data_IF_190490309895
#
_entry.id   IF_190490309895
#
_cell.length_a   1.000
_cell.length_b   1.000
_cell.length_c   1.000
_cell.angle_alpha   90.00
_cell.angle_beta   90.00
_cell.angle_gamma   90.00
#
_symmetry.space_group_name_H-M   'P 1'
#
loop_
_entity.id
_entity.type
_entity.pdbx_description
1 polymer ?
#
# COMPACT_ATOMS: atom_id res chain seq x y z
N UNK A 1 -26.34 -19.65 4.75
CA UNK A 1 -24.83 -20.03 5.85
C UNK A 1 -24.14 -20.63 4.55
N UNK A 2 -23.61 -20.08 3.20
CA UNK A 2 -22.63 -20.74 2.52
C UNK A 2 -21.49 -19.67 2.49
N UNK A 3 -21.34 -18.60 3.40
CA UNK A 3 -20.68 -16.94 3.51
C UNK A 3 -19.52 -17.50 4.42
N UNK A 4 -19.96 -18.24 5.39
CA UNK A 4 -18.53 -18.00 6.24
C UNK A 4 -17.54 -19.35 5.91
N UNK A 5 -17.75 -20.53 5.38
CA UNK A 5 -16.91 -21.35 5.32
C UNK A 5 -15.97 -20.68 3.74
N UNK A 6 -16.58 -20.10 2.88
CA UNK A 6 -16.26 -19.74 1.68
C UNK A 6 -15.34 -18.63 1.68
N UNK A 7 -15.71 -17.54 3.04
CA UNK A 7 -14.63 -16.44 3.91
C UNK A 7 -13.88 -16.66 3.86
N UNK A 8 -13.77 -17.88 5.35
CA UNK A 8 -12.85 -18.62 6.09
C UNK A 8 -11.90 -18.70 4.97
N UNK A 9 -12.26 -19.70 3.79
CA UNK A 9 -10.99 -20.16 2.81
C UNK A 9 -10.28 -18.85 1.59
N UNK A 10 -11.27 -17.96 1.88
CA UNK A 10 -10.33 -16.83 1.08
C UNK A 10 -9.71 -15.81 2.15
N UNK A 11 -9.75 -16.21 3.57
CA UNK A 11 -8.88 -15.36 4.35
C UNK A 11 -7.78 -15.96 4.49
N UNK A 12 -7.50 -16.96 4.54
CA UNK A 12 -6.65 -18.62 4.69
C UNK A 12 -5.77 -18.35 3.44
N UNK A 13 -6.37 -17.96 2.00
CA UNK A 13 -5.70 -18.11 0.83
C UNK A 13 -4.36 -16.27 1.29
N UNK A 14 -5.37 -15.38 1.21
CA UNK A 14 -4.72 -14.08 1.61
C UNK A 14 -3.62 -14.45 2.78
N UNK A 15 -3.94 -14.57 3.30
CA UNK A 15 -2.68 -14.85 4.68
C UNK A 15 -1.55 -15.89 4.44
N UNK A 16 -1.98 -16.90 3.75
CA UNK A 16 -1.36 -17.84 2.79
C UNK A 16 -0.07 -16.95 1.92
N UNK A 17 -0.80 -15.81 1.07
CA UNK A 17 -0.39 -15.36 0.37
C UNK A 17 0.75 -14.14 0.95
N UNK A 18 0.37 -13.76 1.81
CA UNK A 18 1.30 -12.40 2.43
C UNK A 18 2.37 -13.47 3.26
N UNK A 19 2.03 -14.47 4.08
CA UNK A 19 3.04 -14.58 5.41
C UNK A 19 3.79 -15.94 5.04
N UNK A 20 3.65 -16.34 3.77
CA UNK A 20 4.63 -17.32 3.59
C UNK A 20 6.14 -16.62 2.44
N UNK A 21 5.45 -15.98 1.65
CA UNK A 21 6.61 -15.14 1.28
C UNK A 21 7.10 -14.35 1.89
N UNK A 22 6.83 -13.69 2.83
CA UNK A 22 7.11 -13.04 3.91
C UNK A 22 8.16 -13.81 4.60
N UNK A 23 7.78 -14.92 5.27
CA UNK A 23 9.15 -15.41 5.85
C UNK A 23 10.32 -15.97 5.09
N UNK A 24 9.42 -16.62 4.02
CA UNK A 24 11.09 -17.29 2.73
C UNK A 24 11.78 -15.88 2.90
N UNK A 25 11.63 -15.00 2.34
CA UNK A 25 11.98 -13.42 1.61
C UNK A 25 12.89 -12.59 3.20
N UNK A 26 12.14 -13.01 4.39
CA UNK A 26 13.31 -12.43 5.65
C UNK A 26 13.99 -13.38 5.62
N UNK A 27 13.73 -14.70 5.90
CA UNK A 27 14.78 -15.70 6.35
C UNK A 27 16.21 -15.50 4.90
N UNK A 28 15.48 -15.81 4.03
CA UNK A 28 16.53 -15.72 3.23
C UNK A 28 17.78 -13.98 3.53
N UNK A 29 17.05 -12.84 3.69
CA UNK A 29 17.78 -11.52 3.89
C UNK A 29 18.05 -11.63 5.12
N UNK A 30 18.06 -12.24 6.46
CA UNK A 30 18.31 -12.71 7.76
C UNK A 30 19.78 -13.37 7.14
N UNK A 31 19.77 -14.25 6.61
CA UNK A 31 20.42 -15.30 6.47
C UNK A 31 21.87 -14.90 5.17
N UNK A 32 21.47 -13.89 4.59
CA UNK A 32 22.41 -12.78 3.56
C UNK A 32 23.27 -11.87 4.90
N UNK A 33 22.47 -11.36 5.60
CA UNK A 33 23.07 -10.30 6.74
C UNK A 33 23.74 -11.11 7.94
N UNK A 34 23.77 -12.19 8.26
CA UNK A 34 24.72 -13.13 8.56
C UNK A 34 25.70 -13.54 8.40
N UNK A 35 25.46 -13.63 6.95
CA UNK A 35 27.04 -14.25 6.30
C UNK A 35 27.88 -13.50 5.95
N UNK A 36 27.10 -12.18 5.97
CA UNK A 36 28.42 -10.69 5.21
C UNK A 36 28.54 -10.00 6.58
N UNK A 37 28.62 -10.79 7.78
CA UNK A 37 29.05 -10.77 9.31
C UNK A 37 28.58 -9.18 9.63
N UNK A 38 26.85 -8.81 9.00
CA UNK A 38 26.71 -7.57 9.85
C UNK A 38 25.88 -7.46 10.76
N UNK A 39 25.67 -8.84 11.75
CA UNK A 39 25.14 -9.23 12.57
C UNK A 39 25.99 -10.50 13.20
N UNK A 40 25.58 -11.00 14.63
CA UNK A 40 26.33 -12.23 15.01
C UNK A 40 25.39 -12.93 14.88
N UNK A 41 25.77 -14.81 14.50
CA UNK A 41 24.91 -16.12 14.56
C UNK A 41 24.97 -16.20 16.40
N UNK A 42 23.63 -15.80 16.34
CA UNK A 42 22.80 -16.48 17.74
C UNK A 42 21.31 -16.64 16.69
N UNK A 43 21.18 -17.71 17.98
CA UNK A 43 19.58 -18.13 17.83
C UNK A 43 18.30 -17.15 18.08
N UNK A 44 18.37 -15.99 18.83
CA UNK A 44 17.97 -14.66 19.11
C UNK A 44 18.16 -13.52 17.96
N UNK A 45 19.46 -13.73 17.30
CA UNK A 45 19.43 -12.88 16.37
C UNK A 45 18.91 -13.46 15.18
N UNK A 46 18.37 -14.86 14.90
CA UNK A 46 17.87 -15.73 13.57
C UNK A 46 16.54 -15.44 13.80
N UNK A 47 15.95 -15.57 15.16
CA UNK A 47 14.47 -15.30 15.86
C UNK A 47 13.97 -13.54 14.92
N UNK A 48 14.54 -13.19 15.84
CA UNK A 48 14.23 -11.71 15.49
C UNK A 48 15.03 -11.03 14.40
N UNK A 49 15.59 -11.50 13.81
CA UNK A 49 15.62 -10.93 12.12
C UNK A 49 14.27 -11.94 11.25
N UNK A 50 13.60 -12.87 11.54
CA UNK A 50 13.04 -13.54 10.75
C UNK A 50 11.34 -13.36 11.42
N UNK A 51 10.97 -13.07 12.61
CA UNK A 51 9.88 -12.24 13.02
C UNK A 51 9.58 -11.50 13.52
N UNK A 52 10.58 -10.62 13.52
CA UNK A 52 10.73 -9.52 14.05
C UNK A 52 11.19 -8.52 12.85
N UNK A 53 11.54 -8.60 11.89
CA UNK A 53 11.57 -7.73 10.51
C UNK A 53 13.33 -7.09 10.93
N UNK A 54 13.77 -7.47 12.10
CA UNK A 54 15.00 -7.08 12.62
C UNK A 54 16.49 -5.81 11.77
N UNK A 55 16.63 -7.35 10.68
CA UNK A 55 17.70 -6.43 9.93
C UNK A 55 16.90 -6.02 8.36
N UNK A 56 15.56 -5.48 8.57
CA UNK A 56 15.19 -5.23 6.83
C UNK A 56 14.33 -4.29 7.01
N UNK A 57 13.83 -3.73 7.03
CA UNK A 57 13.12 -2.46 7.22
C UNK A 57 12.58 -2.44 6.24
N UNK A 58 12.49 -3.23 5.19
CA UNK A 58 11.71 -2.85 3.74
C UNK A 58 10.17 -4.47 4.35
N UNK A 59 10.77 -5.24 5.32
CA UNK A 59 9.76 -6.36 5.67
C UNK A 59 8.84 -5.67 6.65
N UNK A 60 8.63 -4.21 7.15
CA UNK A 60 8.24 -4.12 8.01
C UNK A 60 6.58 -3.54 7.13
N UNK A 61 6.73 -3.17 6.25
CA UNK A 61 5.79 -2.86 5.15
C UNK A 61 4.67 -4.28 5.10
N UNK A 62 5.37 -5.31 4.98
CA UNK A 62 4.79 -6.24 4.98
C UNK A 62 4.07 -7.13 6.10
N UNK A 63 4.64 -6.88 6.87
CA UNK A 63 4.75 -7.16 8.48
C UNK A 63 3.24 -6.13 8.73
N UNK A 64 2.94 -4.91 8.51
CA UNK A 64 1.85 -4.32 8.44
C UNK A 64 1.00 -4.66 7.76
N UNK A 65 1.36 -5.66 6.58
CA UNK A 65 -0.05 -5.78 5.78
C UNK A 65 -0.48 -7.01 6.51
N UNK A 66 0.33 -7.79 6.31
CA UNK A 66 -0.57 -8.87 7.57
C UNK A 66 -0.91 -8.73 8.46
N UNK A 67 -0.57 -7.55 9.81
CA UNK A 67 -1.33 -7.29 10.93
C UNK A 67 -2.59 -6.67 9.98
N UNK A 68 -2.78 -5.45 9.45
CA UNK A 68 -4.26 -5.28 8.79
C UNK A 68 -4.54 -6.27 8.18
N UNK A 69 -4.50 -7.10 7.05
CA UNK A 69 -5.51 -8.37 6.63
C UNK A 69 -6.23 -9.25 7.73
N UNK A 70 -5.15 -9.31 9.19
CA UNK A 70 -5.88 -9.91 10.20
C UNK A 70 -6.52 -9.07 10.45
N UNK A 71 -6.77 -7.66 11.02
CA UNK A 71 -7.67 -6.86 11.14
C UNK A 71 -9.14 -6.79 10.49
N UNK A 72 -9.19 -6.93 9.13
CA UNK A 72 -10.22 -7.31 8.06
C UNK A 72 -11.10 -7.51 8.81
N UNK A 73 -11.35 -8.69 8.92
CA UNK A 73 -12.45 -9.73 9.77
C UNK A 73 -13.43 -8.48 11.11
N UNK A 74 -12.54 -8.00 11.64
CA UNK A 74 -13.00 -7.26 12.17
C UNK A 74 -13.76 -5.87 12.06
N UNK A 75 -13.19 -5.58 10.86
CA UNK A 75 -13.86 -4.24 10.56
C UNK A 75 -15.01 -4.75 9.67
N UNK A 76 -15.28 -5.81 8.82
CA UNK A 76 -16.19 -6.31 7.86
C UNK A 76 -16.94 -6.76 8.80
N UNK A 77 -17.07 -7.11 10.48
CA UNK A 77 -17.65 -7.88 11.57
C UNK A 77 -18.95 -6.23 11.87
N UNK A 78 -18.17 -5.24 12.07
CA UNK A 78 -18.08 -4.18 12.91
C UNK A 78 -19.52 -3.60 11.55
N UNK A 79 -18.67 -3.15 10.73
CA UNK A 79 -19.53 -3.31 8.76
C UNK A 79 -20.99 -4.15 9.00
N UNK A 80 -21.34 -5.05 9.14
CA UNK A 80 -22.43 -5.99 9.20
C UNK A 80 -23.41 -5.88 10.49
N UNK A 81 -22.80 -5.60 11.52
CA UNK A 81 -22.93 -5.36 12.79
C UNK A 81 -24.19 -3.84 12.97
N UNK A 82 -23.15 -2.99 12.08
CA UNK A 82 -23.62 -1.39 11.84
C UNK A 82 -24.80 -1.29 11.28
N UNK A 83 -24.95 -2.06 9.69
CA UNK A 83 -25.84 -2.54 8.73
C UNK A 83 -27.36 -3.07 9.66
N UNK A 84 -27.22 -3.97 10.38
CA UNK A 84 -28.14 -4.72 10.85
C UNK A 84 -28.94 -3.96 11.70
N UNK A 85 -28.17 -2.97 12.68
CA UNK A 85 -28.44 -2.14 13.37
C UNK A 85 -29.34 -1.25 13.06
N UNK A 86 -28.71 -0.42 11.53
CA UNK A 86 -29.49 1.05 10.70
C UNK A 86 -31.07 0.12 10.22
N UNK A 87 -30.72 -0.95 9.45
CA UNK A 87 -32.14 -1.42 9.00
C UNK A 87 -33.32 -2.04 9.94
N UNK A 88 -32.55 -2.47 11.49
CA UNK A 88 -33.49 -2.70 12.66
C UNK A 88 -34.06 -1.33 13.06
N UNK A 89 -33.43 0.25 12.84
CA UNK A 89 -34.25 1.19 13.08
C UNK A 89 -35.20 1.67 12.06
N UNK A 90 -34.47 1.54 10.86
CA UNK A 90 -35.54 2.10 9.81
C UNK A 90 -36.85 1.37 9.77
N UNK A 91 -36.70 -0.26 9.95
CA UNK A 91 -38.19 -0.95 9.95
C UNK A 91 -39.06 -0.25 11.47
N UNK A 92 -38.59 -0.19 12.40
CA UNK A 92 -38.81 0.59 13.23
C UNK A 92 -39.47 2.00 13.49
N UNK A 93 -38.65 2.80 12.32
CA UNK A 93 -39.04 4.69 12.00
C UNK A 93 -40.28 4.20 11.24
N UNK A 94 -40.24 3.65 10.25
CA UNK A 94 -41.14 2.87 8.88
C UNK A 94 -42.37 2.67 9.98
N UNK A 95 -42.92 1.43 10.36
CA UNK A 95 -43.43 0.55 11.30
C UNK A 95 -44.23 2.07 12.73
N UNK A 96 -43.59 3.16 12.98
CA UNK A 96 -44.32 4.16 13.62
C UNK A 96 -44.40 5.13 12.90
N UNK A 97 -43.97 5.45 10.98
CA UNK A 97 -44.87 6.01 10.14
C UNK A 97 -45.93 6.04 9.29
N UNK A 98 -46.29 4.49 9.77
CA UNK A 98 -47.18 3.57 8.86
C UNK A 98 -48.34 4.12 10.04
N UNK A 99 -48.27 3.43 11.03
CA UNK A 99 -49.21 4.25 12.04
C UNK A 99 -49.66 5.58 12.02
N UNK A 100 -49.20 6.73 11.61
CA UNK A 100 -49.73 7.98 11.88
C UNK A 100 -49.78 8.32 10.03
N UNK A 101 -49.60 7.84 9.40
CA UNK A 101 -49.55 8.04 7.76
C UNK A 101 -50.31 7.12 6.86
N UNK A 102 -51.84 6.48 6.85
CA UNK A 102 -52.33 5.75 5.86
C UNK A 102 -53.14 6.93 4.42
N UNK A 103 -51.77 7.32 4.14
CA UNK A 103 -52.54 8.61 2.79
C UNK A 103 -51.07 9.25 2.62
N UNK A 104 -50.75 9.17 0.98
CA UNK A 104 -49.24 9.77 0.78
C UNK A 104 -48.08 8.76 0.83
N UNK A 105 -47.80 7.76 0.01
CA UNK A 105 -46.16 7.24 -0.19
C UNK A 105 -46.86 6.23 -0.85
N UNK A 106 -47.35 6.34 -2.20
CA UNK A 106 -47.12 5.16 -3.31
C UNK A 106 -46.07 6.41 -4.35
N UNK A 107 -44.92 5.97 -4.28
CA UNK A 107 -44.04 7.15 -5.35
C UNK A 107 -43.04 7.19 -5.12
N UNK A 108 -42.03 6.22 -4.71
CA UNK A 108 -40.86 6.65 -4.14
C UNK A 108 -39.70 5.37 -4.32
N UNK A 109 -39.86 3.81 -4.65
CA UNK A 109 -39.12 2.86 -4.15
C UNK A 109 -37.82 3.10 -5.63
N UNK A 110 -37.21 3.79 -5.33
CA UNK A 110 -35.99 3.56 -6.24
C UNK A 110 -34.85 4.72 -6.15
N UNK A 111 -34.45 4.69 -4.50
CA UNK A 111 -32.97 5.29 -4.25
C UNK A 111 -32.32 4.84 -3.84
N UNK A 112 -31.09 4.13 -3.63
CA UNK A 112 -29.90 3.44 -3.50
C UNK A 112 -29.79 4.01 -2.15
N UNK A 113 -29.70 3.17 -0.75
CA UNK A 113 -29.68 3.46 0.40
C UNK A 113 -28.50 4.27 0.26
N UNK A 114 -28.28 5.67 1.16
CA UNK A 114 -27.24 6.11 1.35
C UNK A 114 -26.19 5.26 2.19
N UNK A 115 -24.96 5.17 1.44
CA UNK A 115 -23.68 4.16 2.04
C UNK A 115 -23.32 5.27 3.15
N UNK A 116 -23.46 4.12 4.33
CA UNK A 116 -23.60 5.13 5.86
C UNK A 116 -21.78 5.64 5.52
N UNK A 117 -21.80 6.56 6.64
CA UNK A 117 -20.61 7.62 6.31
C UNK A 117 -19.48 6.90 7.61
N UNK A 118 -20.31 6.00 8.33
CA UNK A 118 -19.14 5.12 9.03
C UNK A 118 -18.43 4.28 8.60
N UNK A 119 -18.11 4.37 6.84
CA UNK A 119 -16.67 3.56 6.63
C UNK A 119 -15.84 4.45 6.78
N UNK A 120 -15.99 5.83 6.69
CA UNK A 120 -14.68 6.74 7.48
C UNK A 120 -14.49 6.54 8.59
N UNK A 121 -15.19 5.90 9.37
CA UNK A 121 -14.49 5.86 11.17
C UNK A 121 -13.13 5.39 11.26
N UNK A 122 -12.71 4.10 10.28
CA UNK A 122 -11.59 3.90 10.85
C UNK A 122 -10.42 4.21 10.59
N UNK A 123 -10.61 5.25 8.82
CA UNK A 123 -9.59 6.25 8.41
C UNK A 123 -9.35 6.93 9.02
N UNK A 124 -10.34 7.53 9.43
CA UNK A 124 -10.32 9.03 10.80
C UNK A 124 -9.73 8.42 12.11
N UNK A 125 -9.81 7.19 12.81
CA UNK A 125 -9.47 6.86 13.62
C UNK A 125 -8.18 6.72 13.79
N UNK A 126 -7.68 6.65 12.53
CA UNK A 126 -5.70 6.52 12.60
C UNK A 126 -5.22 7.50 12.16
N UNK A 127 -6.05 8.27 11.40
CA UNK A 127 -5.27 9.98 11.87
C UNK A 127 -5.27 10.64 12.46
N UNK A 128 -6.27 10.69 13.47
CA UNK A 128 -6.56 11.01 14.89
C UNK A 128 -4.87 10.48 15.53
N UNK A 129 -4.93 9.32 15.60
CA UNK A 129 -3.71 8.62 16.04
C UNK A 129 -2.84 8.99 15.95
N UNK A 130 -2.32 9.55 14.43
CA UNK A 130 -1.28 10.02 13.86
C UNK A 130 -1.36 11.51 14.44
N UNK A 131 -2.23 12.26 14.43
CA UNK A 131 -2.71 13.89 15.00
C UNK A 131 -1.97 13.56 16.67
N UNK A 132 -2.42 12.78 17.21
CA UNK A 132 -1.94 12.70 18.93
C UNK A 132 -0.88 11.77 19.39
N UNK A 133 -0.21 11.34 18.11
CA UNK A 133 0.91 10.87 18.40
C UNK A 133 1.03 9.34 19.53
N UNK A 134 -0.13 8.96 19.49
CA UNK A 134 -1.04 7.79 20.04
C UNK A 134 0.19 6.33 19.16
N UNK A 135 1.38 5.76 19.69
CA UNK A 135 2.06 4.59 19.23
C UNK A 135 1.44 3.49 19.78
N UNK A 136 0.56 2.89 18.50
CA UNK A 136 -0.06 1.44 18.86
C UNK A 136 1.17 0.31 18.67
N UNK A 137 1.74 -0.50 19.69
CA UNK A 137 2.65 -1.04 19.78
C UNK A 137 2.82 -2.32 18.09
N UNK A 138 3.70 -2.04 17.47
CA UNK A 138 3.84 -3.04 15.87
C UNK A 138 3.02 -2.51 14.81
N UNK A 139 1.95 -1.95 15.02
CA UNK A 139 1.08 -1.19 13.75
C UNK A 139 1.44 0.10 13.68
N UNK A 140 1.76 0.59 12.69
CA UNK A 140 1.98 1.78 11.82
C UNK A 140 0.67 2.41 11.60
N UNK A 141 0.20 3.49 11.85
CA UNK A 141 -1.35 4.16 12.28
C UNK A 141 -1.68 4.78 10.99
N UNK A 142 -0.05 5.31 10.47
CA UNK A 142 -0.08 6.20 8.97
C UNK A 142 -0.09 5.18 7.81
N UNK A 143 0.34 3.80 7.85
CA UNK A 143 0.34 2.88 6.95
C UNK A 143 -1.63 2.30 7.00
N UNK A 144 -2.06 2.22 8.15
CA UNK A 144 -3.27 1.81 8.61
C UNK A 144 -4.16 2.78 7.84
N UNK A 145 -3.94 4.20 8.42
CA UNK A 145 -4.98 4.85 7.30
C UNK A 145 -4.88 4.76 5.83
N UNK A 146 -3.43 4.64 5.24
CA UNK A 146 -3.67 4.49 4.00
C UNK A 146 -4.56 3.26 3.49
N UNK A 147 -4.60 2.16 3.85
CA UNK A 147 -5.60 1.34 3.41
C UNK A 147 -6.75 1.07 3.94
N UNK A 148 -7.24 1.71 4.96
CA UNK A 148 -8.72 1.76 5.66
C UNK A 148 -9.15 2.75 4.61
N UNK A 149 -8.24 3.70 4.27
CA UNK A 149 -8.89 4.94 3.40
C UNK A 149 -8.97 4.30 1.90
N UNK A 150 -8.16 3.32 1.56
CA UNK A 150 -8.13 3.11 0.29
C UNK A 150 -9.53 1.87 0.00
N UNK A 151 -9.54 1.28 1.47
CA UNK A 151 -10.93 0.19 1.60
C UNK A 151 -12.14 0.80 1.77
N UNK A 152 -12.26 2.23 1.88
CA UNK A 152 -13.55 2.89 2.32
C UNK A 152 -13.59 3.42 0.76
N UNK A 153 -12.88 4.10 -0.36
CA UNK A 153 -12.86 4.38 -1.80
C UNK A 153 -13.21 3.01 -2.23
N UNK A 154 -12.93 2.14 -2.11
CA UNK A 154 -13.01 0.89 -3.16
C UNK A 154 -14.59 0.07 -2.57
N UNK A 155 -15.23 0.56 -1.27
CA UNK A 155 -16.37 -0.13 -1.29
C UNK A 155 -17.42 1.35 -1.73
N UNK A 156 -16.92 2.65 -1.66
CA UNK A 156 -17.75 3.53 -2.03
C UNK A 156 -17.76 3.49 -3.84
N UNK A 157 -16.70 3.07 -4.07
CA UNK A 157 -16.17 2.95 -5.79
C UNK A 157 -17.69 2.37 -6.50
N UNK A 158 -18.17 3.64 -7.33
CA UNK A 158 -19.58 2.89 -7.73
C UNK A 158 -19.02 2.23 -9.38
N UNK A 159 -17.82 2.50 -9.70
CA UNK A 159 -17.23 1.88 -11.08
C UNK A 159 -17.47 3.53 -11.83
N UNK A 160 -18.09 4.47 -12.00
CA UNK A 160 -17.91 5.97 -12.38
C UNK A 160 -16.83 6.44 -12.28
N UNK A 161 -16.16 6.99 -13.23
CA UNK A 161 -15.33 7.99 -13.89
C UNK A 161 -15.21 8.72 -12.49
N UNK A 162 -13.84 8.43 -11.80
CA UNK A 162 -13.20 9.67 -10.68
C UNK A 162 -12.90 10.48 -11.05
N UNK A 163 -13.58 11.62 -10.95
CA UNK A 163 -13.45 13.07 -11.60
C UNK A 163 -12.67 14.16 -10.65
N UNK A 164 -11.66 13.50 -10.56
CA UNK A 164 -10.41 14.47 -9.41
C UNK A 164 -9.94 14.76 -10.62
N UNK A 165 -9.86 15.92 -10.76
CA UNK A 165 -8.87 16.54 -11.73
C UNK A 165 -7.46 16.62 -11.02
N UNK A 166 -6.45 15.82 -12.10
CA UNK A 166 -5.33 15.52 -11.37
C UNK A 166 -4.17 16.90 -10.89
N UNK A 167 -4.56 18.09 -11.38
CA UNK A 167 -3.91 19.56 -11.23
C UNK A 167 -4.45 19.66 -9.88
N UNK A 168 -5.50 19.66 -9.10
CA UNK A 168 -6.05 19.97 -7.59
C UNK A 168 -5.86 19.20 -6.55
N UNK A 169 -4.98 17.57 -7.25
CA UNK A 169 -4.17 17.04 -6.42
C UNK A 169 -3.07 16.92 -6.24
N UNK A 170 -2.62 17.81 -7.27
CA UNK A 170 -1.45 18.04 -7.42
C UNK A 170 -1.16 19.54 -6.16
N UNK A 171 -1.76 20.35 -6.64
CA UNK A 171 -1.87 21.80 -5.61
C UNK A 171 -2.24 21.42 -4.03
N UNK A 172 -2.77 20.08 -3.75
CA UNK A 172 -3.46 19.83 -2.50
C UNK A 172 -1.83 19.31 -1.66
N UNK A 173 -1.29 18.37 -2.73
CA UNK A 173 0.33 17.72 -2.30
C UNK A 173 1.04 18.62 -2.24
N UNK A 174 1.22 19.60 -2.88
CA UNK A 174 1.95 20.55 -2.96
C UNK A 174 2.20 21.49 -1.59
N UNK A 175 0.66 21.81 -1.26
CA UNK A 175 0.37 22.57 -0.20
C UNK A 175 0.91 22.11 0.91
N UNK A 176 -0.07 20.79 1.18
CA UNK A 176 0.49 19.87 2.51
C UNK A 176 2.29 19.69 2.45
N UNK A 177 3.20 19.63 1.26
CA UNK A 177 4.19 19.87 1.83
C UNK A 177 4.86 20.86 2.06
N UNK A 178 4.18 22.20 1.45
CA UNK A 178 4.55 23.69 2.16
C UNK A 178 4.38 23.85 3.49
N UNK A 179 3.16 23.11 3.86
CA UNK A 179 2.98 22.93 5.43
C UNK A 179 4.00 22.12 6.77
N UNK A 180 5.25 21.58 5.91
CA UNK A 180 5.95 20.38 6.40
C UNK A 180 7.07 21.31 6.61
N UNK A 181 7.26 22.27 5.56
CA UNK A 181 8.55 23.32 6.53
C UNK A 181 8.50 24.33 7.36
N UNK A 182 7.06 24.63 7.52
CA UNK A 182 6.65 25.36 8.73
C UNK A 182 6.67 25.19 10.02
N UNK A 183 7.38 26.12 10.95
CA UNK A 183 7.42 25.61 12.22
C UNK A 183 5.79 25.26 13.02
N UNK A 184 5.38 24.04 12.64
CA UNK A 184 3.58 23.74 13.54
C UNK A 184 4.20 23.02 14.40
N UNK A 185 2.93 22.28 15.31
CA UNK A 185 2.45 21.43 16.31
C UNK A 185 2.89 20.48 15.74
N UNK A 186 3.19 19.11 15.78
CA UNK A 186 3.89 18.08 15.74
C UNK A 186 2.96 17.22 15.24
N UNK A 187 1.94 17.08 16.02
CA UNK A 187 0.61 16.79 14.91
C UNK A 187 0.12 16.98 13.96
N UNK A 188 0.67 18.63 13.48
CA UNK A 188 0.02 19.02 12.16
C UNK A 188 0.90 18.88 11.47
N UNK A 189 2.30 18.76 11.87
CA UNK A 189 3.28 18.19 10.46
C UNK A 189 3.37 16.97 10.53
N UNK A 190 3.14 16.10 11.19
CA UNK A 190 2.55 14.45 10.93
C UNK A 190 1.56 14.26 10.20
N UNK A 191 0.23 15.26 10.33
CA UNK A 191 -0.77 15.33 9.07
C UNK A 191 -0.92 15.74 7.75
N UNK A 192 -0.05 16.58 7.94
CA UNK A 192 0.47 17.07 6.41
C UNK A 192 1.65 16.55 5.40
N UNK A 193 2.51 15.49 6.50
CA UNK A 193 3.08 14.52 5.88
C UNK A 193 1.74 13.06 5.22
N UNK A 194 0.81 13.00 5.85
CA UNK A 194 0.52 11.68 5.39
C UNK A 194 -0.41 12.16 4.45
N UNK A 195 -1.12 13.27 4.62
CA UNK A 195 -1.62 14.21 3.45
C UNK A 195 -1.22 14.28 1.57
N UNK A 196 -0.10 14.82 2.47
CA UNK A 196 1.16 14.97 0.89
C UNK A 196 1.30 13.64 0.53
N UNK A 197 1.44 12.58 1.15
CA UNK A 197 1.85 11.56 0.23
C UNK A 197 0.71 10.71 -0.66
N UNK A 198 -1.00 10.97 0.61
CA UNK A 198 -1.92 10.33 0.09
C UNK A 198 -2.73 11.21 -1.65
N UNK A 199 -2.10 12.65 -1.40
CA UNK A 199 -2.36 13.42 -2.39
C UNK A 199 -1.14 13.30 -3.92
N UNK A 200 -0.38 13.03 -3.82
CA UNK A 200 0.83 12.43 -4.94
C UNK A 200 0.58 11.04 -5.18
N UNK A 201 -0.14 10.30 -4.27
CA UNK A 201 -0.31 9.01 -5.09
C UNK A 201 -1.85 8.89 -5.27
N UNK A 202 -2.70 9.64 -4.91
CA UNK A 202 -3.57 9.92 -6.14
C UNK A 202 -4.04 10.93 -7.12
N UNK A 203 -2.54 11.68 -7.21
CA UNK A 203 -2.21 12.86 -8.36
C UNK A 203 -1.81 11.74 -9.51
N UNK A 204 -0.85 10.82 -8.92
CA UNK A 204 -0.30 9.33 -9.93
C UNK A 204 -1.38 8.64 -10.68
N UNK A 205 -2.24 7.95 -9.45
CA UNK A 205 -3.34 6.78 -9.81
C UNK A 205 -4.23 7.91 -10.71
N UNK A 206 -4.39 9.07 -10.46
CA UNK A 206 -5.21 10.28 -11.89
C UNK A 206 -4.42 10.21 -12.78
N UNK A 207 -3.54 10.71 -13.08
CA UNK A 207 -2.87 10.28 -14.62
C UNK A 207 -2.87 9.46 -15.24
N UNK A 208 -2.68 7.90 -14.31
CA UNK A 208 -3.22 6.71 -15.20
C UNK A 208 -4.63 6.49 -15.50
N UNK A 209 -5.19 6.99 -14.78
CA UNK A 209 -6.53 6.54 -15.21
C UNK A 209 -7.20 7.55 -16.09
N UNK A 210 -7.14 8.73 -16.41
CA UNK A 210 -7.14 9.95 -17.39
C UNK A 210 -7.09 9.26 -19.00
N UNK A 211 -6.00 8.16 -18.57
CA UNK A 211 -5.54 7.60 -19.86
C UNK A 211 -6.14 6.33 -20.69
N UNK A 212 -7.04 6.55 -20.59
CA UNK A 212 -8.16 5.33 -20.92
C UNK A 212 -8.72 5.44 -22.45
N UNK A 213 -8.45 6.81 -22.87
CA UNK A 213 -8.49 7.43 -24.40
C UNK A 213 -7.30 7.91 -25.13
N UNK A 214 -5.60 8.16 -24.78
CA UNK A 214 -4.67 7.90 -25.27
C UNK A 214 -3.33 8.12 -25.12
N UNK A 215 -2.72 7.21 -25.92
CA UNK A 215 -0.86 7.17 -25.77
C UNK A 215 -0.35 6.41 -24.08
N UNK A 216 -0.57 5.19 -24.09
CA UNK A 216 0.05 4.05 -24.01
C UNK A 216 -0.61 2.38 -23.79
N UNK A 217 -0.15 1.88 -25.19
CA UNK A 217 -0.23 0.85 -25.08
C UNK A 217 -0.89 -0.22 -24.40
N UNK A 218 -2.06 -0.13 -24.67
CA UNK A 218 -2.88 -0.80 -24.34
C UNK A 218 -3.54 -1.70 -25.51
N UNK A 219 -2.30 -2.22 -26.63
CA UNK A 219 -2.60 -3.07 -27.43
C UNK A 219 -2.68 -4.40 -26.96
N UNK A 220 -3.55 -5.22 -27.22
CA UNK A 220 -4.06 -6.85 -27.15
C UNK A 220 -2.72 -7.48 -26.98
N UNK A 221 -2.29 -7.42 -25.55
CA UNK A 221 -0.69 -8.50 -25.85
C UNK A 221 -0.72 -8.33 -23.85
N UNK A 222 -0.06 -9.01 -23.01
CA UNK A 222 -0.04 -8.26 -21.36
C UNK A 222 0.98 -7.52 -21.64
N UNK A 223 0.05 -6.46 -21.08
CA UNK A 223 1.09 -4.53 -21.31
C UNK A 223 2.03 -5.10 -19.92
N UNK A 224 3.32 -4.56 -20.24
CA UNK A 224 4.79 -4.51 -19.21
C UNK A 224 4.13 -3.97 -18.08
N UNK A 225 2.94 -2.99 -18.13
CA UNK A 225 2.48 -2.82 -16.72
C UNK A 225 1.93 -3.44 -15.92
N UNK A 226 1.03 -4.40 -16.72
CA UNK A 226 0.54 -5.34 -16.36
C UNK A 226 1.12 -6.51 -16.19
N UNK A 227 2.16 -7.15 -16.47
CA UNK A 227 3.47 -7.56 -15.86
C UNK A 227 4.22 -7.40 -14.63
N UNK A 228 4.56 -6.08 -14.59
CA UNK A 228 4.61 -5.30 -13.56
C UNK A 228 3.58 -5.40 -12.27
N UNK A 229 2.25 -5.05 -12.57
CA UNK A 229 1.84 -5.27 -11.81
C UNK A 229 1.46 -6.78 -10.70
N UNK A 230 1.90 -7.82 -11.61
CA UNK A 230 1.38 -9.23 -11.78
C UNK A 230 2.68 -9.15 -10.28
N UNK A 231 3.82 -8.74 -10.76
CA UNK A 231 5.28 -8.99 -10.23
C UNK A 231 5.28 -7.98 -8.58
N UNK A 232 3.97 -7.00 -8.52
CA UNK A 232 4.41 -6.20 -7.40
C UNK A 232 5.17 -6.58 -6.14
N UNK A 233 4.57 -8.00 -5.41
CA UNK A 233 5.11 -8.47 -4.57
C UNK A 233 6.93 -8.79 -4.82
N UNK A 234 7.16 -9.12 -5.43
CA UNK A 234 8.32 -9.38 -5.77
C UNK A 234 9.19 -7.90 -5.93
N UNK A 235 8.57 -7.57 -6.88
CA UNK A 235 9.31 -6.21 -7.09
C UNK A 235 9.75 -5.13 -5.81
N UNK A 236 8.49 -6.02 -4.60
CA UNK A 236 8.50 -4.96 -3.24
C UNK A 236 9.95 -5.43 -2.64
N UNK A 237 9.87 -6.93 -2.58
CA UNK A 237 10.54 -7.69 -2.23
C UNK A 237 11.99 -7.50 -2.29
N UNK A 238 12.43 -7.25 -3.36
CA UNK A 238 13.61 -7.61 -4.10
C UNK A 238 14.43 -6.10 -3.88
N UNK A 239 13.66 -5.30 -4.40
CA UNK A 239 14.00 -3.62 -4.41
C UNK A 239 15.55 -2.80 -3.51
N UNK A 240 14.98 -3.61 -2.30
CA UNK A 240 16.62 -3.20 -1.31
C UNK A 240 17.45 -3.85 -1.75
N UNK A 241 17.30 -5.40 -2.03
CA UNK A 241 18.62 -5.65 -2.77
C UNK A 241 19.48 -5.07 -3.99
N UNK A 242 18.14 -4.77 -4.90
CA UNK A 242 18.49 -4.18 -6.00
C UNK A 242 19.39 -2.83 -5.38
N UNK A 243 18.50 -1.73 -5.00
CA UNK A 243 19.27 -0.60 -4.57
C UNK A 243 20.74 -0.39 -4.05
N UNK A 244 20.83 -1.65 -3.18
CA UNK A 244 22.27 -1.85 -2.41
C UNK A 244 23.16 -2.04 -3.87
N UNK A 245 22.80 -2.96 -5.17
CA UNK A 245 23.80 -3.02 -5.78
C UNK A 245 23.73 -2.03 -6.51
N UNK A 246 22.77 -1.31 -6.72
CA UNK A 246 22.75 0.17 -7.33
C UNK A 246 23.73 1.27 -6.47
N UNK A 247 24.09 1.29 -5.46
CA UNK A 247 24.64 2.81 -4.63
C UNK A 247 26.14 2.01 -4.46
N UNK A 248 26.46 0.59 -4.29
CA UNK A 248 27.43 -0.06 -4.79
C UNK A 248 28.57 0.12 -5.87
N UNK A 249 27.32 0.17 -6.74
CA UNK A 249 27.79 0.16 -8.47
C UNK A 249 28.24 2.08 -8.92
N UNK A 250 27.11 2.68 -8.11
CA UNK A 250 27.74 4.28 -7.80
C UNK A 250 28.70 4.78 -7.16
N UNK A 251 28.65 4.23 -5.70
CA UNK A 251 29.98 4.26 -5.04
C UNK A 251 31.52 3.69 -6.05
N UNK A 252 31.57 2.68 -6.67
CA UNK A 252 32.64 1.76 -7.11
C UNK A 252 32.72 3.10 -8.59
N UNK A 253 31.54 3.56 -9.10
CA UNK A 253 32.00 4.54 -10.39
C UNK A 253 32.42 5.76 -9.87
N UNK A 254 32.05 6.37 -8.93
CA UNK A 254 32.73 7.53 -7.98
C UNK A 254 34.08 7.53 -7.97
N UNK A 255 34.38 6.02 -7.43
CA UNK A 255 35.68 5.84 -7.15
C UNK A 255 36.58 6.00 -8.10
N UNK A 256 35.96 4.84 -9.54
CA UNK A 256 36.70 4.70 -10.66
C UNK A 256 37.02 6.27 -11.83
N UNK A 257 35.97 7.01 -11.43
CA UNK A 257 35.78 8.35 -12.52
C UNK A 257 36.59 9.09 -11.46
N UNK A 258 38.04 9.26 -11.71
CA UNK A 258 38.76 10.41 -11.41
C UNK A 258 38.70 11.18 -12.13
N UNK A 259 37.71 11.43 -13.21
CA UNK A 259 37.34 12.57 -14.71
C UNK A 259 35.84 13.07 -14.55
N UNK A 260 35.10 13.08 -13.24
CA UNK A 260 34.14 14.41 -13.41
C UNK A 260 34.63 15.78 -12.87
N UNK A 261 34.58 16.24 -14.06
CA UNK A 261 35.59 18.19 -13.99
C UNK A 261 34.69 18.53 -12.54
N UNK A 262 35.36 19.49 -12.30
CA UNK A 262 35.07 20.43 -11.37
C UNK A 262 34.30 20.43 -10.26
N UNK A 263 34.34 20.48 -8.90
CA UNK A 263 33.43 21.05 -8.03
C UNK A 263 32.61 20.19 -7.42
N UNK A 264 32.19 20.37 -5.67
CA UNK A 264 31.03 19.68 -5.34
C UNK A 264 29.72 19.45 -5.85
N UNK A 265 29.07 20.49 -6.84
CA UNK A 265 28.53 20.45 -7.11
C UNK A 265 27.98 19.53 -8.31
N UNK A 266 29.15 19.24 -9.18
CA UNK A 266 29.39 17.83 -10.26
C UNK A 266 28.88 16.62 -9.52
N UNK A 267 29.42 16.37 -7.99
CA UNK A 267 29.23 15.35 -7.42
C UNK A 267 27.91 15.27 -7.14
N UNK A 268 27.93 16.12 -6.57
CA UNK A 268 25.84 16.36 -6.28
C UNK A 268 24.92 16.05 -6.92
N UNK A 269 25.10 16.30 -8.62
CA UNK A 269 24.45 16.02 -9.76
C UNK A 269 24.04 14.15 -9.88
N UNK A 270 25.44 14.32 -9.92
CA UNK A 270 25.82 13.04 -9.97
C UNK A 270 25.22 11.51 -8.83
N UNK A 271 24.91 12.48 -8.04
CA UNK A 271 24.65 11.75 -6.59
C UNK A 271 22.81 11.77 -7.08
N UNK A 272 22.23 12.96 -7.60
CA UNK A 272 21.01 13.37 -7.55
C UNK A 272 20.53 12.37 -9.21
N UNK A 273 21.34 12.76 -10.05
CA UNK A 273 21.05 11.67 -10.97
C UNK A 273 20.86 10.05 -11.25
N UNK A 274 21.31 9.67 -9.99
CA UNK A 274 21.75 7.90 -9.49
C UNK A 274 20.44 7.70 -8.84
N UNK A 275 20.25 8.35 -7.87
CA UNK A 275 18.88 8.54 -6.87
C UNK A 275 17.66 8.53 -8.30
N UNK A 276 17.64 9.55 -8.86
CA UNK A 276 16.39 9.67 -9.67
C UNK A 276 16.03 8.42 -10.71
N UNK A 277 17.46 7.84 -10.92
CA UNK A 277 17.18 6.79 -11.75
C UNK A 277 17.17 5.52 -11.37
N UNK A 278 17.29 5.60 -10.13
CA UNK A 278 17.21 3.96 -8.69
C UNK A 278 16.03 3.45 -9.18
N UNK A 279 14.60 4.04 -8.89
CA UNK A 279 13.21 3.31 -9.66
C UNK A 279 13.41 3.15 -10.78
N UNK A 280 13.62 3.13 -12.02
CA UNK A 280 13.85 2.95 -13.30
C UNK A 280 14.88 1.20 -13.95
N UNK A 281 16.11 1.38 -12.31
CA UNK A 281 16.31 0.49 -12.61
C UNK A 281 16.41 -1.13 -11.96
N UNK A 282 15.41 -0.19 -10.76
CA UNK A 282 14.82 -1.21 -9.82
C UNK A 282 13.52 -2.38 -10.39
N UNK A 283 12.90 -1.23 -11.33
CA UNK A 283 11.80 -2.09 -11.72
C UNK A 283 12.71 -2.93 -12.99
N UNK A 284 13.59 -2.66 -13.77
CA UNK A 284 14.14 -3.02 -14.85
C UNK A 284 14.54 -4.84 -14.35
N UNK A 285 15.48 -4.47 -13.09
CA UNK A 285 16.15 -5.79 -12.37
C UNK A 285 15.28 -6.48 -11.75
N UNK A 286 14.28 -5.92 -11.60
CA UNK A 286 12.91 -7.02 -10.98
C UNK A 286 12.07 -7.89 -12.10
N UNK A 287 11.72 -6.84 -13.01
CA UNK A 287 11.16 -7.45 -14.48
C UNK A 287 11.95 -8.77 -15.10
N UNK A 288 13.58 -8.65 -15.53
CA UNK A 288 14.53 -9.29 -15.92
C UNK A 288 14.31 -10.82 -14.64
N UNK A 289 15.05 -10.50 -13.69
CA UNK A 289 15.50 -11.29 -12.85
C UNK A 289 13.89 -12.14 -12.09
N UNK A 290 12.15 -11.82 -12.55
CA UNK A 290 11.43 -12.22 -12.03
C UNK A 290 10.66 -13.37 -12.98
N UNK A 291 11.01 -12.48 -14.47
CA UNK A 291 10.64 -13.55 -15.26
C UNK A 291 11.60 -14.61 -16.09
N UNK A 292 12.69 -14.46 -15.22
CA UNK A 292 13.90 -15.45 -15.46
C UNK A 292 13.50 -16.23 -14.20
N UNK A 293 12.92 -16.03 -13.28
CA UNK A 293 12.74 -16.80 -12.20
C UNK A 293 11.54 -17.76 -12.54
N UNK A 294 10.41 -17.00 -13.03
CA UNK A 294 9.43 -17.84 -13.56
C UNK A 294 9.80 -18.90 -14.82
N UNK A 295 10.26 -18.81 -15.27
CA UNK A 295 10.78 -18.86 -16.90
C UNK A 295 11.64 -20.63 -16.31
N UNK A 296 12.32 -20.61 -15.42
CA UNK A 296 13.41 -21.73 -14.90
C UNK A 296 12.54 -22.64 -13.89
N UNK A 297 11.47 -21.72 -12.95
CA UNK A 297 11.17 -22.52 -12.03
C UNK A 297 9.62 -21.65 -11.54
N UNK A 298 9.05 -22.15 -11.87
CA UNK A 298 7.28 -21.53 -12.00
C UNK A 298 7.21 -21.73 -10.22
N UNK A 299 7.28 -22.91 -9.82
CA UNK A 299 7.08 -23.42 -8.06
C UNK A 299 8.03 -22.52 -7.31
N UNK A 300 9.06 -22.09 -7.40
CA UNK A 300 9.31 -21.12 -6.78
C UNK A 300 8.95 -19.21 -7.09
N UNK A 301 8.66 -18.83 -8.40
CA UNK A 301 7.63 -18.02 -8.17
C UNK A 301 6.80 -18.07 -8.03
N UNK A 302 5.89 -18.99 -7.87
CA UNK A 302 4.68 -18.84 -6.93
C UNK A 302 5.53 -19.03 -5.41
N UNK A 303 5.97 -19.26 -4.76
CA UNK A 303 6.68 -18.91 -3.10
C UNK A 303 7.16 -17.82 -3.24
N UNK A 304 8.03 -17.09 -4.29
CA UNK A 304 8.04 -15.38 -4.53
C UNK A 304 7.38 -14.72 -4.29
N UNK A 305 6.12 -14.90 -4.97
CA UNK A 305 5.39 -13.50 -5.44
C UNK A 305 3.97 -13.90 -4.87
N UNK A 306 3.64 -14.72 -3.70
CA UNK A 306 3.05 -15.01 -3.00
C UNK A 306 1.78 -15.55 -3.85
N UNK A 307 1.84 -16.18 -4.88
CA UNK A 307 0.88 -17.03 -5.66
C UNK A 307 -0.04 -16.28 -6.45
N UNK A 308 0.15 -14.45 -6.99
CA UNK A 308 -0.05 -13.90 -7.83
C UNK A 308 1.04 -14.02 -9.08
N UNK A 309 0.14 -14.14 -9.90
CA UNK A 309 0.58 -14.32 -11.46
C UNK A 309 0.83 -16.13 -12.01
#
# INVERSE_FOLDING_TARGET
MDDVKSWRRKLKSRVFSYVLPYLLWNSAMTLLYLSFGKAEWSLKSLWEGIFLYRFNPVFWYFYQLILLSFCLPFMAILGILIRENTAINRNTAINRSTAINKKTAINGAGTGSPMSPLFFCFPLLFLLLVYFQVDIPFVNEDAAFYYSFGAALALLWDGRKLFVPSFPLLFFALFCYAQTLLPHAIGILLLATVFYRLGMALFFLSLFMKKAGSILLMKRGKSILQTLSEMSFYIYASHYLFLRLWFFLQSFLETRTAVFPTGDVGRDAFKLFFYLLSPVYCLFLAYFTGKGIKRLSPRLWKLLNGGRG
#
